data_IF_631127039869
#
_entry.id   IF_631127039869
#
_cell.length_a   1.000
_cell.length_b   1.000
_cell.length_c   1.000
_cell.angle_alpha   90.00
_cell.angle_beta   90.00
_cell.angle_gamma   90.00
#
_symmetry.space_group_name_H-M   'P 1'
#
loop_
_entity.id
_entity.type
_entity.pdbx_description
1 polymer ?
#
# COMPACT_ATOMS: atom_id res chain seq x y z
N UNK A 1 -11.51 -20.40 6.27
CA UNK A 1 -11.08 -19.22 5.34
C UNK A 1 -11.97 -17.98 6.38
N UNK A 2 -11.53 -16.92 6.30
CA UNK A 2 -11.46 -15.39 6.74
C UNK A 2 -12.54 -14.60 6.31
N UNK A 3 -14.16 -14.87 6.82
CA UNK A 3 -14.72 -13.52 6.57
C UNK A 3 -14.20 -12.04 6.99
N UNK A 4 -14.34 -11.50 6.00
CA UNK A 4 -13.68 -9.70 5.95
C UNK A 4 -14.59 -8.67 6.21
N UNK A 5 -14.42 -7.86 7.39
CA UNK A 5 -15.55 -6.84 7.33
C UNK A 5 -14.95 -5.62 7.44
N UNK A 6 -15.61 -4.42 6.53
CA UNK A 6 -14.41 -3.24 6.45
C UNK A 6 -14.73 -2.86 7.87
N UNK A 7 -13.94 -1.86 8.42
CA UNK A 7 -13.75 -0.68 9.31
C UNK A 7 -13.42 0.51 8.89
N UNK A 8 -14.18 2.01 9.33
CA UNK A 8 -13.44 3.25 8.73
C UNK A 8 -13.44 3.92 9.79
N UNK A 9 -12.46 4.80 9.83
CA UNK A 9 -11.70 5.61 10.46
C UNK A 9 -12.48 7.10 9.29
N UNK A 10 -12.90 8.09 9.76
CA UNK A 10 -12.85 9.41 8.50
C UNK A 10 -13.64 10.70 9.29
N UNK A 11 -12.89 12.04 9.02
CA UNK A 11 -13.00 13.07 9.33
C UNK A 11 -13.04 14.18 7.88
N UNK A 12 -13.81 15.14 8.20
CA UNK A 12 -13.53 16.59 7.27
C UNK A 12 -13.06 17.66 8.23
N UNK A 13 -11.93 17.77 8.39
CA UNK A 13 -11.17 18.87 9.20
C UNK A 13 -11.22 20.50 8.94
N UNK A 14 -11.13 21.14 9.49
CA UNK A 14 -12.00 22.67 8.76
C UNK A 14 -10.70 24.01 9.87
N UNK A 15 -10.18 24.76 8.84
CA UNK A 15 -9.92 26.11 9.24
C UNK A 15 -10.95 27.11 9.18
N UNK A 16 -11.36 27.37 10.01
CA UNK A 16 -12.70 28.41 10.31
C UNK A 16 -13.86 28.17 9.23
N UNK A 17 -14.24 28.28 8.30
CA UNK A 17 -15.48 27.62 7.45
C UNK A 17 -14.56 26.64 6.16
N UNK A 18 -13.55 26.60 6.42
CA UNK A 18 -12.89 26.47 4.95
C UNK A 18 -12.18 24.50 5.52
N UNK A 19 -12.88 23.41 4.48
CA UNK A 19 -12.61 22.23 4.47
C UNK A 19 -11.12 22.26 4.02
N UNK A 20 -10.25 21.90 4.99
CA UNK A 20 -8.46 22.15 4.51
C UNK A 20 -8.10 20.88 4.46
N UNK A 21 -8.81 19.75 5.17
CA UNK A 21 -8.30 18.31 4.82
C UNK A 21 -9.15 16.95 5.13
N UNK A 22 -9.10 16.32 4.85
CA UNK A 22 -9.85 15.07 4.53
C UNK A 22 -9.32 13.44 4.56
N UNK A 23 -9.97 12.81 5.05
CA UNK A 23 -9.19 11.31 5.44
C UNK A 23 -10.19 10.64 5.35
N UNK A 24 -10.10 9.47 5.04
CA UNK A 24 -10.63 8.31 5.06
C UNK A 24 -9.87 7.04 4.92
N UNK A 25 -9.80 6.17 5.93
CA UNK A 25 -9.03 5.18 6.44
C UNK A 25 -10.07 3.85 6.62
N UNK A 26 -9.90 2.93 5.55
CA UNK A 26 -10.79 1.42 5.46
C UNK A 26 -9.75 0.56 5.90
N UNK A 27 -9.93 -0.35 6.66
CA UNK A 27 -9.09 -1.44 7.32
C UNK A 27 -9.82 -2.36 7.61
N UNK A 28 -9.42 -3.85 7.53
CA UNK A 28 -10.12 -4.85 7.48
C UNK A 28 -10.51 -5.45 8.95
N UNK A 29 -11.43 -6.38 9.25
CA UNK A 29 -11.05 -6.52 10.79
C UNK A 29 -11.80 -7.96 10.05
N UNK A 30 -11.12 -9.46 10.43
CA UNK A 30 -11.64 -10.60 10.23
C UNK A 30 -12.72 -11.16 11.82
N UNK A 31 -13.11 -12.20 10.57
CA UNK A 31 -13.80 -13.00 11.62
C UNK A 31 -13.46 -14.42 10.70
N UNK A 32 -13.02 -15.14 11.91
CA UNK A 32 -12.21 -16.56 11.37
C UNK A 32 -12.58 -17.83 12.56
N UNK A 33 -12.84 -19.32 11.93
CA UNK A 33 -12.74 -20.36 12.64
C UNK A 33 -11.66 -20.89 12.92
N UNK A 34 -10.44 -20.60 12.33
CA UNK A 34 -8.56 -21.16 12.03
C UNK A 34 -8.75 -21.30 13.72
N UNK A 35 -8.52 -19.76 14.56
CA UNK A 35 -7.84 -20.04 15.77
C UNK A 35 -8.57 -18.23 16.65
N UNK A 36 -9.26 -18.07 17.61
CA UNK A 36 -9.70 -16.68 18.25
C UNK A 36 -8.85 -15.66 18.61
N UNK A 37 -7.70 -16.48 19.60
CA UNK A 37 -6.57 -15.20 20.25
C UNK A 37 -5.96 -14.81 18.52
N UNK A 38 -5.18 -15.53 17.89
CA UNK A 38 -4.45 -15.12 16.87
C UNK A 38 -5.37 -14.19 16.02
N UNK A 39 -6.84 -14.09 15.69
CA UNK A 39 -7.35 -13.70 14.88
C UNK A 39 -7.76 -12.15 15.79
N UNK A 40 -7.49 -11.83 16.79
CA UNK A 40 -7.74 -10.94 17.63
C UNK A 40 -6.75 -10.29 18.05
N UNK A 41 -5.80 -10.63 17.79
CA UNK A 41 -4.10 -10.04 17.57
C UNK A 41 -4.09 -9.75 16.08
N UNK A 42 -4.37 -10.33 14.81
CA UNK A 42 -4.58 -9.46 13.83
C UNK A 42 -5.15 -8.41 13.32
N UNK A 43 -6.57 -8.37 13.94
CA UNK A 43 -7.86 -7.12 14.30
C UNK A 43 -6.84 -6.25 14.81
N UNK A 44 -6.36 -6.48 16.02
CA UNK A 44 -5.68 -5.62 16.91
C UNK A 44 -4.62 -4.48 16.20
N UNK A 45 -3.39 -5.41 15.68
CA UNK A 45 -2.61 -4.69 14.57
C UNK A 45 -3.50 -3.89 13.55
N UNK A 46 -4.35 -4.20 12.85
CA UNK A 46 -5.07 -2.98 12.18
C UNK A 46 -5.67 -2.23 12.63
N UNK A 47 -6.68 -1.86 13.76
CA UNK A 47 -7.37 -1.01 14.31
C UNK A 47 -6.57 -0.12 15.01
N UNK A 48 -4.98 -0.49 15.35
CA UNK A 48 -3.88 0.38 16.27
C UNK A 48 -3.02 0.71 14.32
N UNK A 49 -3.46 0.28 13.80
CA UNK A 49 -2.54 1.25 12.54
C UNK A 49 -3.35 1.99 11.94
N UNK A 50 -4.56 1.56 11.79
CA UNK A 50 -5.73 2.80 11.68
C UNK A 50 -5.61 3.79 12.78
N UNK A 51 -5.39 3.82 14.05
CA UNK A 51 -5.51 4.75 14.82
C UNK A 51 -4.87 5.55 14.37
N UNK A 52 -3.24 4.70 14.28
CA UNK A 52 -2.14 5.75 14.33
C UNK A 52 -2.00 6.41 12.92
N UNK A 53 -2.45 6.19 12.25
CA UNK A 53 -2.67 6.96 10.85
C UNK A 53 -3.48 8.50 10.87
N UNK A 54 -4.83 7.65 12.05
CA UNK A 54 -5.59 8.96 12.47
C UNK A 54 -4.63 9.68 13.27
N UNK A 55 -4.32 9.97 14.00
CA UNK A 55 -3.17 10.27 14.50
C UNK A 55 -2.15 11.41 14.20
N UNK A 56 -1.54 10.72 13.22
CA UNK A 56 -0.79 11.49 12.47
C UNK A 56 -1.41 12.40 10.92
N UNK A 57 -2.65 12.17 10.92
CA UNK A 57 -3.21 12.98 10.15
C UNK A 57 -4.06 14.01 10.97
N UNK A 58 -4.66 14.13 12.05
CA UNK A 58 -4.67 14.73 13.13
C UNK A 58 -3.69 15.65 13.30
N UNK A 59 -2.53 15.61 13.42
CA UNK A 59 -1.50 16.03 14.76
C UNK A 59 -0.08 16.41 13.75
N UNK A 60 -0.13 15.80 12.45
CA UNK A 60 0.84 16.71 10.90
C UNK A 60 0.09 17.10 10.07
N UNK A 61 -0.81 16.58 9.50
CA UNK A 61 -1.20 16.67 8.17
C UNK A 61 -2.03 17.82 8.15
N UNK A 62 -3.02 17.86 9.28
CA UNK A 62 -4.21 19.02 9.22
C UNK A 62 -3.42 20.38 9.82
N UNK A 63 -2.39 20.19 10.63
CA UNK A 63 -1.81 21.45 10.61
C UNK A 63 -0.94 21.93 9.18
N UNK A 64 -0.54 21.27 8.57
CA UNK A 64 0.06 22.11 7.46
C UNK A 64 -1.15 22.10 6.53
N UNK A 65 -1.69 21.56 6.23
CA UNK A 65 -3.07 21.96 4.86
C UNK A 65 -4.06 23.49 6.31
N UNK A 66 -4.21 23.83 7.50
CA UNK A 66 -4.22 24.67 8.01
C UNK A 66 -3.42 25.78 7.95
N UNK A 67 -2.46 25.59 7.96
CA UNK A 67 -1.16 26.74 7.95
C UNK A 67 -1.12 27.25 5.89
N UNK A 68 -1.70 26.50 5.18
CA UNK A 68 -1.72 26.49 3.54
C UNK A 68 -2.67 27.34 3.20
N UNK A 69 -3.84 27.20 4.12
CA UNK A 69 -5.26 27.61 4.19
C UNK A 69 -5.16 29.21 4.46
N UNK A 70 -4.48 29.51 5.63
CA UNK A 70 -3.77 31.12 6.07
C UNK A 70 -4.00 31.71 4.78
N UNK A 71 -2.84 31.01 4.16
CA UNK A 71 -2.06 32.02 2.58
C UNK A 71 -3.45 32.25 1.55
N UNK A 72 -4.45 32.11 1.84
CA UNK A 72 -5.27 31.78 0.81
C UNK A 72 -6.51 32.69 1.47
N UNK A 73 -6.64 34.46 0.74
CA UNK A 73 -7.85 35.25 1.73
C UNK A 73 -8.74 35.09 1.06
N UNK A 74 -9.81 34.77 1.90
CA UNK A 74 -10.97 35.27 1.78
C UNK A 74 -11.59 33.55 0.73
N UNK A 75 -10.69 32.68 0.88
CA UNK A 75 -10.63 31.34 0.68
C UNK A 75 -10.86 32.09 -1.37
N UNK A 76 -9.89 32.41 -1.91
CA UNK A 76 -10.04 32.61 -3.32
C UNK A 76 -8.21 33.21 -3.44
N UNK A 77 -8.56 32.10 -4.87
CA UNK A 77 -9.10 30.76 -4.78
C UNK A 77 -9.68 29.94 -3.92
N UNK A 78 -10.70 29.03 -4.55
CA UNK A 78 -10.92 27.84 -3.78
C UNK A 78 -9.73 27.19 -3.09
N UNK A 79 -9.34 27.14 -1.98
CA UNK A 79 -8.44 26.36 -1.27
C UNK A 79 -8.30 24.29 -2.02
N UNK A 80 -8.05 23.91 -2.40
CA UNK A 80 -7.78 22.64 -2.33
C UNK A 80 -7.75 21.79 -1.72
N UNK A 81 -8.56 20.76 -0.73
CA UNK A 81 -8.22 20.10 0.35
C UNK A 81 -7.24 19.07 0.44
N UNK A 82 -6.27 18.69 1.18
CA UNK A 82 -5.84 17.91 1.46
C UNK A 82 -5.88 16.59 1.53
N UNK A 83 -5.82 15.34 0.95
CA UNK A 83 -6.30 14.28 1.65
C UNK A 83 -5.63 13.19 1.74
N UNK A 84 -6.32 12.16 2.77
CA UNK A 84 -5.26 11.07 2.89
C UNK A 84 -6.61 9.70 2.74
N UNK A 85 -6.00 8.89 2.12
CA UNK A 85 -7.10 7.87 1.57
C UNK A 85 -6.27 6.54 1.49
N UNK A 86 -6.97 6.00 2.78
CA UNK A 86 -6.23 4.35 3.21
C UNK A 86 -7.36 2.82 2.63
N UNK A 87 -6.99 2.44 1.44
CA UNK A 87 -7.70 1.26 0.96
C UNK A 87 -7.03 -0.39 0.97
N UNK A 88 -7.68 -1.18 1.44
CA UNK A 88 -7.20 -2.16 1.37
C UNK A 88 -7.58 -3.05 0.09
N UNK A 89 -7.18 -4.54 -0.05
CA UNK A 89 -7.59 -5.48 -1.08
C UNK A 89 -7.11 -6.89 -0.93
N UNK A 90 -7.80 -7.63 -0.26
CA UNK A 90 -7.72 -9.25 0.01
C UNK A 90 -7.24 -9.47 -1.54
N UNK A 91 -6.05 -10.09 -1.80
CA UNK A 91 -5.38 -10.90 -2.61
C UNK A 91 -5.22 -12.48 -2.89
N UNK A 92 -5.48 -12.92 -1.54
CA UNK A 92 -5.42 -14.06 -1.39
C UNK A 92 -6.65 -14.50 0.10
N UNK A 93 -7.39 -15.62 -0.29
CA UNK A 93 -7.77 -16.11 1.30
C UNK A 93 -8.42 -17.28 1.23
N UNK A 94 -7.92 -18.70 1.62
CA UNK A 94 -7.98 -19.93 1.56
C UNK A 94 -7.04 -20.36 2.63
N UNK A 95 -8.11 -21.53 3.43
CA UNK A 95 -7.60 -21.90 4.66
C UNK A 95 -8.18 -21.46 5.49
N UNK A 96 -6.16 -20.80 6.35
CA UNK A 96 -6.11 -20.08 7.32
C UNK A 96 -5.03 -19.04 6.85
N UNK A 97 -4.83 -18.72 5.55
CA UNK A 97 -4.02 -18.26 5.36
C UNK A 97 -4.85 -16.57 4.47
N UNK A 98 -4.39 -15.47 5.19
CA UNK A 98 -4.76 -14.33 4.57
C UNK A 98 -3.49 -13.29 3.89
N UNK A 99 -3.60 -12.89 2.63
CA UNK A 99 -2.89 -12.00 1.69
C UNK A 99 -3.51 -11.02 1.47
N UNK A 100 -3.06 -9.60 1.30
CA UNK A 100 -3.65 -8.62 0.97
C UNK A 100 -2.44 -7.11 1.38
N UNK A 101 -2.60 -6.22 0.57
CA UNK A 101 -2.25 -5.00 0.53
C UNK A 101 -2.90 -3.74 1.13
N UNK A 102 -2.41 -2.84 1.62
CA UNK A 102 -2.84 -1.33 2.10
C UNK A 102 -2.61 -0.68 0.81
N UNK A 103 -3.18 0.39 0.10
CA UNK A 103 -2.86 1.36 -0.54
C UNK A 103 -3.23 2.90 0.52
N UNK A 104 -2.50 3.36 0.60
CA UNK A 104 -1.95 4.75 1.22
C UNK A 104 -1.69 6.04 0.19
N UNK A 105 -3.16 6.47 0.09
CA UNK A 105 -2.57 7.83 -1.02
C UNK A 105 -3.03 9.20 0.29
N UNK A 106 -2.26 9.91 -0.77
CA UNK A 106 -1.97 11.31 0.04
C UNK A 106 -1.91 12.23 -0.43
N UNK A 107 -2.73 13.30 -0.71
CA UNK A 107 -2.74 14.65 -1.45
C UNK A 107 -2.70 16.25 -0.68
N UNK A 108 -1.69 17.02 -1.10
CA UNK A 108 -1.17 17.89 -0.07
C UNK A 108 -0.95 19.02 -1.23
N UNK A 109 -1.51 19.59 -2.16
CA UNK A 109 -1.29 20.26 -2.99
C UNK A 109 -0.22 19.81 -4.02
N UNK A 110 -0.02 21.00 -5.16
CA UNK A 110 0.33 20.43 -6.16
C UNK A 110 -0.47 19.55 -7.67
N UNK A 111 0.19 18.94 -8.39
CA UNK A 111 -0.58 18.64 -9.37
C UNK A 111 -0.84 16.68 -9.19
N UNK A 112 -0.40 16.31 -8.68
CA UNK A 112 -0.81 14.92 -8.17
C UNK A 112 -0.44 14.63 -6.50
N UNK A 113 -0.74 13.30 -5.89
CA UNK A 113 -0.63 12.79 -4.46
C UNK A 113 0.47 11.72 -5.23
N UNK A 114 1.03 10.72 -3.70
CA UNK A 114 1.49 10.03 -3.60
C UNK A 114 0.80 8.61 -3.19
N UNK A 115 0.75 7.63 -3.29
CA UNK A 115 0.69 6.62 -2.96
C UNK A 115 1.88 5.33 -2.53
N UNK A 116 1.87 4.92 -1.35
CA UNK A 116 2.35 3.99 -0.45
C UNK A 116 2.00 2.92 -0.65
N UNK A 117 2.08 1.55 -1.26
CA UNK A 117 1.78 0.51 -0.56
C UNK A 117 2.35 -0.55 0.62
N UNK A 118 1.60 -1.07 1.17
CA UNK A 118 1.79 -1.93 2.20
C UNK A 118 1.61 -3.25 2.08
N UNK A 119 1.81 -4.17 2.43
CA UNK A 119 1.19 -6.08 2.53
C UNK A 119 1.71 -6.73 3.66
N UNK A 120 0.86 -7.59 3.84
CA UNK A 120 0.71 -8.52 4.91
C UNK A 120 -0.05 -9.67 4.43
N UNK A 121 1.04 -11.07 4.61
CA UNK A 121 0.25 -12.52 4.50
C UNK A 121 0.34 -12.76 6.28
N UNK A 122 -0.79 -13.04 7.06
CA UNK A 122 -0.80 -13.94 7.95
C UNK A 122 -1.36 -15.23 7.72
N UNK A 123 -0.51 -16.16 8.97
CA UNK A 123 -1.38 -17.52 9.09
C UNK A 123 -2.19 -17.39 10.57
N UNK A 124 -3.63 -17.26 10.18
CA UNK A 124 -4.59 -17.13 11.01
C UNK A 124 -4.55 -18.46 12.33
N UNK A 125 -3.64 -19.14 12.07
CA UNK A 125 -3.48 -20.27 13.01
C UNK A 125 -2.68 -19.78 13.90
N UNK A 126 -1.29 -19.53 13.63
CA UNK A 126 -0.81 -18.81 15.07
C UNK A 126 -0.79 -17.47 14.87
N UNK A 127 -1.23 -16.60 13.89
CA UNK A 127 -1.16 -15.66 14.11
C UNK A 127 0.27 -14.36 14.05
N UNK A 128 0.98 -15.51 12.87
CA UNK A 128 2.04 -15.18 12.31
C UNK A 128 2.42 -14.35 11.14
N UNK A 129 2.55 -13.10 10.61
CA UNK A 129 2.79 -12.89 9.57
C UNK A 129 4.39 -13.91 8.95
N UNK A 130 3.51 -14.00 7.67
CA UNK A 130 4.61 -14.79 6.75
C UNK A 130 5.38 -13.90 6.01
N UNK A 131 6.89 -14.08 5.68
CA UNK A 131 7.19 -13.75 4.67
C UNK A 131 7.29 -14.22 3.34
N UNK A 132 8.28 -13.34 2.73
CA UNK A 132 8.42 -14.23 1.14
C UNK A 132 9.31 -15.22 1.05
N UNK A 133 10.12 -15.15 2.32
CA UNK A 133 11.17 -16.38 2.78
C UNK A 133 10.74 -17.20 2.88
N UNK A 134 9.47 -17.48 3.28
CA UNK A 134 8.37 -18.49 3.30
C UNK A 134 8.01 -19.32 2.23
N UNK A 135 7.86 -18.64 0.98
CA UNK A 135 7.37 -19.19 -0.01
C UNK A 135 8.65 -19.53 -1.34
N UNK A 136 9.62 -18.43 -1.34
CA UNK A 136 10.37 -17.80 -2.04
C UNK A 136 12.40 -18.03 -1.65
N UNK A 137 12.87 -18.90 -1.88
CA UNK A 137 14.22 -18.78 -0.87
C UNK A 137 14.81 -17.85 -1.44
N UNK A 138 15.38 -16.95 -0.38
CA UNK A 138 16.11 -15.54 -0.82
C UNK A 138 17.71 -15.53 -0.76
N UNK A 139 18.26 -16.83 -1.65
CA UNK A 139 19.16 -17.06 -1.27
C UNK A 139 20.23 -16.01 -2.97
N UNK A 140 21.36 -15.94 -2.60
CA UNK A 140 21.70 -14.84 -3.69
C UNK A 140 21.36 -15.28 -5.05
N UNK A 141 21.66 -16.76 -5.90
CA UNK A 141 21.10 -17.09 -6.44
C UNK A 141 19.68 -17.07 -7.17
N UNK A 142 19.02 -17.29 -5.99
CA UNK A 142 17.59 -17.08 -6.25
C UNK A 142 17.12 -15.94 -6.77
N UNK A 143 17.53 -14.90 -5.54
CA UNK A 143 17.25 -13.64 -6.08
C UNK A 143 18.02 -12.72 -7.33
N UNK A 144 19.00 -13.51 -7.52
CA UNK A 144 19.25 -13.29 -9.00
C UNK A 144 18.25 -13.84 -10.09
N UNK A 145 17.85 -14.88 -9.98
CA UNK A 145 16.55 -15.66 -10.58
C UNK A 145 15.44 -14.67 -10.61
N UNK A 146 15.01 -14.54 -9.57
CA UNK A 146 14.12 -13.62 -9.40
C UNK A 146 14.08 -12.13 -10.24
N UNK A 147 14.89 -11.89 -10.15
CA UNK A 147 15.46 -10.70 -11.34
C UNK A 147 15.55 -10.64 -12.72
N UNK A 148 16.03 -11.96 -12.80
CA UNK A 148 16.11 -12.35 -14.43
C UNK A 148 14.64 -12.22 -14.40
N UNK A 149 13.37 -13.46 -14.38
CA UNK A 149 12.38 -12.99 -14.48
C UNK A 149 11.72 -11.98 -14.75
N UNK A 150 11.90 -11.23 -13.24
CA UNK A 150 11.12 -9.58 -13.27
C UNK A 150 11.35 -8.64 -14.54
N UNK A 151 12.88 -8.61 -15.18
CA UNK A 151 13.57 -8.30 -16.30
C UNK A 151 12.79 -8.83 -17.61
N UNK A 152 12.63 -10.20 -17.58
CA UNK A 152 11.88 -11.06 -18.87
C UNK A 152 10.73 -10.37 -18.64
N UNK A 153 9.35 -10.41 -18.04
CA UNK A 153 8.22 -9.48 -17.79
C UNK A 153 8.42 -8.30 -18.47
N UNK A 154 9.58 -7.31 -18.06
CA UNK A 154 9.34 -6.04 -18.01
C UNK A 154 9.80 -5.81 -19.76
N UNK A 155 10.53 -6.64 -20.59
CA UNK A 155 10.90 -6.51 -21.90
C UNK A 155 9.72 -7.10 -22.69
N UNK A 156 8.77 -8.12 -22.18
CA UNK A 156 7.42 -8.45 -22.91
C UNK A 156 6.67 -7.07 -22.59
N UNK A 157 6.14 -6.46 -21.50
CA UNK A 157 5.72 -5.57 -21.80
C UNK A 157 6.11 -4.08 -22.38
N UNK A 158 7.46 -4.39 -22.83
CA UNK A 158 8.11 -3.03 -23.55
C UNK A 158 7.52 -3.03 -25.05
N UNK A 159 7.15 -4.57 -25.83
CA UNK A 159 6.99 -4.69 -27.17
C UNK A 159 5.44 -4.32 -27.30
N UNK A 160 4.43 -4.04 -26.06
CA UNK A 160 3.06 -3.62 -25.82
C UNK A 160 3.49 -2.18 -25.77
N UNK A 161 3.63 -1.33 -24.89
CA UNK A 161 4.20 -0.04 -24.80
C UNK A 161 5.46 0.36 -24.16
N UNK A 162 6.27 0.75 -25.40
CA UNK A 162 7.40 1.19 -25.04
C UNK A 162 7.44 2.42 -24.24
N UNK A 163 9.08 2.51 -23.57
CA UNK A 163 8.92 3.15 -22.67
C UNK A 163 8.57 3.51 -21.73
N UNK A 164 8.26 2.96 -20.85
CA UNK A 164 7.54 1.92 -19.79
C UNK A 164 7.69 1.99 -18.56
N UNK A 165 8.85 2.56 -18.48
CA UNK A 165 10.02 2.07 -17.63
C UNK A 165 11.31 2.81 -17.97
N UNK A 166 11.88 2.97 -17.08
CA UNK A 166 13.15 4.23 -16.89
C UNK A 166 14.35 3.16 -17.78
N UNK A 167 15.10 3.75 -17.93
CA UNK A 167 16.34 3.07 -19.20
C UNK A 167 17.30 2.84 -18.34
N UNK A 168 17.84 2.73 -16.93
CA UNK A 168 18.55 1.89 -16.03
C UNK A 168 17.37 1.01 -14.94
N UNK A 169 16.52 0.74 -15.28
CA UNK A 169 15.68 -0.07 -14.84
C UNK A 169 15.96 -1.58 -14.03
N UNK A 170 16.71 -2.24 -14.72
CA UNK A 170 17.73 -2.84 -14.34
C UNK A 170 18.98 -2.94 -13.44
N UNK A 171 19.30 -1.85 -13.13
CA UNK A 171 19.68 -1.31 -11.40
C UNK A 171 18.84 -0.98 -10.78
N UNK A 172 18.07 -0.37 -10.94
CA UNK A 172 16.91 -0.16 -10.38
C UNK A 172 16.14 -1.50 -9.21
N UNK A 173 16.05 -2.30 -9.93
CA UNK A 173 14.78 -3.26 -9.37
C UNK A 173 15.92 -4.22 -8.64
N UNK A 174 16.99 -3.82 -8.27
CA UNK A 174 17.87 -4.71 -7.16
C UNK A 174 18.11 -3.92 -6.16
N UNK A 175 18.60 -2.44 -6.49
CA UNK A 175 18.69 -1.08 -5.52
C UNK A 175 17.51 -1.09 -4.78
N UNK A 176 16.44 -0.81 -5.02
CA UNK A 176 14.87 -0.40 -5.11
C UNK A 176 13.99 -1.99 -4.26
N UNK A 177 14.90 -3.03 -4.28
CA UNK A 177 13.69 -4.69 -3.97
C UNK A 177 13.66 -4.49 -2.32
N UNK A 178 12.19 -4.82 -1.91
CA UNK A 178 12.16 -4.87 -1.08
C UNK A 178 11.44 -6.27 -0.98
N UNK A 179 11.88 -6.93 0.04
CA UNK A 179 11.52 -8.47 0.28
C UNK A 179 10.12 -8.10 0.85
N UNK A 180 9.88 -6.96 1.74
CA UNK A 180 8.32 -6.80 2.20
C UNK A 180 7.17 -6.71 1.34
N UNK A 181 7.78 -6.65 0.19
CA UNK A 181 6.78 -5.92 -0.91
C UNK A 181 6.31 -6.51 -1.84
N UNK A 182 5.30 -7.95 -1.31
CA UNK A 182 4.75 -9.13 -1.88
C UNK A 182 3.20 -9.22 -1.14
N UNK A 183 2.94 -9.99 -1.88
CA UNK A 183 1.39 -10.90 -1.43
C UNK A 183 1.27 -11.87 -2.16
N UNK A 184 0.55 -12.79 -1.95
CA UNK A 184 0.29 -13.75 -2.38
C UNK A 184 -1.40 -13.67 -3.23
N UNK A 185 -1.25 -14.40 -4.42
CA UNK A 185 -2.93 -14.79 -5.47
C UNK A 185 -3.21 -16.44 -5.35
N UNK A 186 -4.27 -16.67 -5.52
CA UNK A 186 -4.42 -18.06 -6.25
C UNK A 186 -3.45 -18.27 -7.09
N UNK A 187 -2.93 -17.56 -8.24
CA UNK A 187 -2.11 -18.06 -8.99
C UNK A 187 -0.68 -18.18 -8.47
N UNK A 188 -0.09 -17.20 -7.39
CA UNK A 188 1.07 -17.68 -7.01
C UNK A 188 1.57 -16.35 -6.34
N UNK A 189 2.88 -15.98 -5.92
CA UNK A 189 3.15 -14.56 -5.30
C UNK A 189 3.63 -13.60 -6.39
N UNK A 190 2.91 -12.10 -6.07
CA UNK A 190 3.41 -11.03 -6.47
C UNK A 190 3.95 -10.57 -5.56
N UNK A 191 5.38 -9.47 -6.54
CA UNK A 191 6.25 -9.14 -5.85
C UNK A 191 6.11 -7.45 -6.91
N UNK A 192 5.76 -6.33 -5.99
CA UNK A 192 5.78 -4.89 -6.28
C UNK A 192 6.81 -3.96 -6.16
N UNK A 193 6.86 -2.67 -6.79
CA UNK A 193 7.95 -1.64 -6.56
C UNK A 193 7.05 -0.62 -6.22
N UNK A 194 7.02 0.71 -5.61
CA UNK A 194 6.61 1.89 -4.99
C UNK A 194 6.98 2.59 -6.69
N UNK A 195 5.60 3.74 -6.68
CA UNK A 195 5.71 4.65 -7.24
C UNK A 195 7.48 5.06 -7.29
N UNK A 196 7.82 5.35 -8.63
CA UNK A 196 9.36 6.02 -8.97
C UNK A 196 10.24 4.95 -8.91
N UNK A 197 10.35 4.06 -8.04
CA UNK A 197 11.26 2.62 -7.43
C UNK A 197 11.78 2.60 -9.56
N UNK A 198 11.07 2.10 -10.53
CA UNK A 198 11.76 1.61 -11.72
C UNK A 198 10.59 2.65 -12.65
N UNK A 199 10.15 3.09 -12.53
CA UNK A 199 9.06 3.57 -14.02
C UNK A 199 8.69 4.85 -13.41
N UNK A 200 7.82 6.28 -13.99
CA UNK A 200 7.68 7.44 -13.84
C UNK A 200 5.94 7.05 -13.31
N UNK A 201 5.58 7.93 -12.53
CA UNK A 201 4.21 7.81 -11.80
C UNK A 201 2.89 7.10 -12.27
N UNK A 202 3.31 7.80 -13.71
CA UNK A 202 2.20 6.98 -14.62
C UNK A 202 2.19 5.84 -14.78
N UNK A 203 3.25 5.18 -14.91
CA UNK A 203 3.06 3.43 -14.65
C UNK A 203 2.24 2.81 -13.37
N UNK A 204 2.04 4.17 -11.96
CA UNK A 204 1.52 3.04 -11.29
C UNK A 204 2.41 2.72 -10.02
N UNK A 205 2.19 1.38 -9.70
CA UNK A 205 3.38 0.36 -8.94
C UNK A 205 3.30 -0.67 -9.63
N UNK A 206 4.18 -0.82 -10.20
CA UNK A 206 4.64 -1.91 -10.91
C UNK A 206 4.43 -3.51 -10.33
N UNK A 207 3.66 -4.38 -10.87
CA UNK A 207 4.05 -5.62 -10.05
C UNK A 207 4.52 -6.87 -11.10
N UNK A 208 4.48 -8.00 -10.55
CA UNK A 208 5.21 -9.08 -11.38
C UNK A 208 4.72 -10.29 -10.56
N UNK A 209 4.05 -11.47 -11.55
CA UNK A 209 3.38 -12.14 -10.41
C UNK A 209 4.58 -13.83 -10.83
N UNK A 210 4.57 -14.51 -9.77
CA UNK A 210 5.62 -15.62 -9.99
C UNK A 210 4.62 -16.57 -9.23
N UNK A 211 4.21 -17.33 -10.25
CA UNK A 211 3.63 -18.88 -10.29
C UNK A 211 4.15 -19.61 -9.36
#
# INVERSE_FOLDING_TARGET
>A
MQTILQKTLKDTMYYGKIPVFIYNINYPFFKSTCSKAPSQRINNYYAYTARQTESYCRTVLYPQAADSARYIPENNPSFNSFTLDVNYKITYNAGCITSLYLEKYTYMGGAHGETVRTSDTWDFKTGRRLSLGNFYPLSAASRQRLFMNIGGQIAERQKASPSSFFDDYISLLQKTFNPKNYYLTPEGFVIYYQQYDIAPYAAGLPEFLFP
#
